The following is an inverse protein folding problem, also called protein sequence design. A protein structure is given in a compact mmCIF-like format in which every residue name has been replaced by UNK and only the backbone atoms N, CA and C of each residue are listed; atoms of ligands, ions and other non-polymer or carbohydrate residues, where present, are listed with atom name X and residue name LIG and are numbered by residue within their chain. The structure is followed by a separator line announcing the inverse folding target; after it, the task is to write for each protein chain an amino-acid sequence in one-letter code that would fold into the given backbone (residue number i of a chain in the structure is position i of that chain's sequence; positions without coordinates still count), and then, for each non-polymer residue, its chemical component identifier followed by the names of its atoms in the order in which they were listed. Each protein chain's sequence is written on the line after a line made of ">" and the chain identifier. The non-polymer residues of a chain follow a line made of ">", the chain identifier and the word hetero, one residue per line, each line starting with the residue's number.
data_IF_393255250176
#
_entry.id   IF_393255250176
#
_cell.length_a   1.000
_cell.length_b   1.000
_cell.length_c   1.000
_cell.angle_alpha   90.00
_cell.angle_beta   90.00
_cell.angle_gamma   90.00
#
_symmetry.space_group_name_H-M   'P 1'
#
loop_
_entity.id
_entity.type
_entity.pdbx_description
1 polymer ?
#
# COMPACT_ATOMS: atom_id res chain seq x y z
N UNK A 1 -30.98 41.43 -14.52
CA UNK A 1 -29.49 40.20 -14.42
C UNK A 1 -28.76 40.48 -13.41
N UNK A 2 -28.58 40.92 -11.95
CA UNK A 2 -27.94 40.50 -10.89
C UNK A 2 -28.27 39.58 -10.13
N UNK A 3 -29.49 38.92 -10.10
CA UNK A 3 -30.02 37.90 -9.44
C UNK A 3 -29.57 36.41 -10.12
N UNK A 4 -29.79 36.54 -12.01
CA UNK A 4 -29.41 35.29 -12.36
C UNK A 4 -27.48 35.19 -12.25
N UNK A 5 -26.55 36.09 -12.49
CA UNK A 5 -25.37 35.31 -12.42
C UNK A 5 -25.06 35.28 -10.73
N UNK A 6 -25.79 35.64 -9.83
CA UNK A 6 -25.23 35.52 -8.20
C UNK A 6 -26.02 33.59 -8.18
N UNK A 7 -26.93 33.23 -9.29
CA UNK A 7 -27.39 32.28 -9.28
C UNK A 7 -26.07 30.82 -9.95
N UNK A 8 -25.58 31.82 -10.88
CA UNK A 8 -24.50 30.74 -12.01
C UNK A 8 -23.38 30.78 -10.91
N UNK A 9 -22.80 32.08 -9.92
CA UNK A 9 -21.40 31.71 -9.78
C UNK A 9 -21.77 30.81 -8.17
N UNK A 10 -22.76 31.07 -7.64
CA UNK A 10 -23.33 29.87 -6.59
C UNK A 10 -23.32 28.57 -6.85
N UNK A 11 -23.81 28.02 -8.22
CA UNK A 11 -23.38 26.79 -8.73
C UNK A 11 -21.72 26.57 -8.86
N UNK A 12 -21.16 27.16 -9.41
CA UNK A 12 -20.20 26.81 -10.03
C UNK A 12 -18.84 26.90 -8.69
N UNK A 13 -19.13 27.57 -7.49
CA UNK A 13 -18.56 27.22 -6.19
C UNK A 13 -19.59 26.14 -5.51
N UNK A 14 -20.41 25.63 -5.22
CA UNK A 14 -20.63 24.11 -4.90
C UNK A 14 -20.20 22.84 -6.02
N UNK A 15 -20.10 23.40 -6.93
CA UNK A 15 -19.92 22.54 -7.73
C UNK A 15 -17.89 22.33 -7.65
N UNK A 16 -17.39 23.32 -7.16
CA UNK A 16 -15.96 22.78 -7.29
C UNK A 16 -15.60 22.46 -6.22
N UNK A 17 -16.01 22.68 -4.84
CA UNK A 17 -15.88 22.33 -3.43
C UNK A 17 -16.55 20.55 -3.52
N UNK A 18 -17.72 20.42 -4.02
CA UNK A 18 -18.50 19.14 -4.60
C UNK A 18 -17.30 18.56 -5.22
N UNK A 19 -17.04 19.02 -6.06
CA UNK A 19 -15.75 18.00 -7.06
C UNK A 19 -14.32 17.68 -5.75
N UNK A 20 -13.92 18.99 -5.29
CA UNK A 20 -12.60 18.36 -4.48
C UNK A 20 -12.92 17.38 -3.27
N UNK A 21 -14.42 17.48 -2.86
CA UNK A 21 -14.87 16.79 -1.67
C UNK A 21 -15.04 15.10 -2.69
N UNK A 22 -15.47 15.42 -3.45
CA UNK A 22 -15.41 13.75 -4.22
C UNK A 22 -14.26 13.38 -4.77
N UNK A 23 -13.34 14.00 -5.36
CA UNK A 23 -11.83 13.81 -5.61
C UNK A 23 -11.11 13.51 -4.10
N UNK A 24 -11.39 14.02 -2.78
CA UNK A 24 -10.60 13.54 -1.35
C UNK A 24 -11.10 12.22 -0.84
N UNK A 25 -12.44 11.91 -1.27
CA UNK A 25 -13.14 11.25 -1.12
C UNK A 25 -12.86 9.81 -1.68
N UNK A 26 -12.57 9.89 -3.32
CA UNK A 26 -12.13 8.62 -4.08
C UNK A 26 -10.69 7.95 -3.94
N UNK A 27 -9.67 9.65 -3.08
CA UNK A 27 -8.58 9.34 -3.26
C UNK A 27 -8.68 8.41 -1.67
N UNK A 28 -9.72 8.76 -0.73
CA UNK A 28 -9.21 7.85 0.57
C UNK A 28 -9.85 6.43 0.18
N UNK A 29 -11.16 6.11 -0.22
CA UNK A 29 -11.72 4.92 -0.82
C UNK A 29 -10.77 4.11 -1.78
N UNK A 30 -9.87 4.90 -2.82
CA UNK A 30 -8.34 4.27 -3.49
C UNK A 30 -7.57 3.71 -2.46
N UNK A 31 -6.94 4.61 -1.56
CA UNK A 31 -6.05 4.43 -0.37
C UNK A 31 -6.94 3.32 0.40
N UNK A 32 -8.13 2.68 1.20
CA UNK A 32 -8.38 1.64 1.90
C UNK A 32 -8.61 0.56 1.27
N UNK A 33 -9.01 0.40 -0.22
CA UNK A 33 -8.67 -0.85 -1.24
C UNK A 33 -7.30 -1.05 -1.01
N UNK A 34 -6.65 -0.21 -0.98
CA UNK A 34 -4.87 -0.60 -1.35
C UNK A 34 -4.13 -1.19 -0.02
N UNK A 35 -5.02 -0.85 1.26
CA UNK A 35 -4.69 -1.17 2.54
C UNK A 35 -5.12 -2.33 2.72
N UNK A 36 -6.27 -2.86 2.06
CA UNK A 36 -7.23 -3.87 2.72
C UNK A 36 -6.09 -4.94 2.51
N UNK A 37 -5.53 -5.51 1.22
CA UNK A 37 -4.56 -7.03 1.79
C UNK A 37 -3.76 -6.59 3.23
N UNK A 38 -3.03 -5.65 3.11
CA UNK A 38 -1.95 -5.49 4.31
C UNK A 38 -2.79 -5.58 5.86
N UNK A 39 -3.98 -5.14 6.17
CA UNK A 39 -5.06 -5.23 7.36
C UNK A 39 -5.16 -6.95 7.46
N UNK A 40 -6.23 -7.49 6.14
CA UNK A 40 -6.60 -8.86 6.12
C UNK A 40 -5.70 -9.59 6.56
N UNK A 41 -3.84 -9.31 5.91
CA UNK A 41 -2.64 -10.31 5.94
C UNK A 41 -2.66 -10.27 7.28
N UNK A 42 -2.20 -8.50 8.03
CA UNK A 42 -2.01 -9.00 9.72
C UNK A 42 -3.39 -9.28 10.80
N UNK A 43 -4.16 -9.42 10.18
CA UNK A 43 -5.51 -10.37 10.79
C UNK A 43 -5.69 -11.71 11.11
N UNK A 44 -4.98 -12.31 9.51
CA UNK A 44 -4.80 -13.26 9.65
C UNK A 44 -4.32 -14.05 10.02
N UNK A 45 -2.70 -13.35 10.16
CA UNK A 45 -1.57 -13.70 11.03
C UNK A 45 -1.75 -13.47 12.32
N UNK A 46 -2.72 -13.02 13.19
CA UNK A 46 -3.02 -12.76 14.34
C UNK A 46 -3.56 -14.01 14.56
N UNK A 47 -4.81 -14.15 14.06
CA UNK A 47 -5.38 -15.42 14.20
C UNK A 47 -4.58 -16.45 13.97
N UNK A 48 -3.78 -17.20 13.42
CA UNK A 48 -3.23 -18.31 13.55
C UNK A 48 -2.21 -18.37 14.62
N UNK A 49 -1.78 -17.16 14.86
CA UNK A 49 -0.99 -17.18 16.22
C UNK A 49 -1.67 -17.64 17.65
N UNK A 50 -2.59 -16.92 17.26
CA UNK A 50 -4.26 -17.10 18.65
C UNK A 50 -4.11 -18.76 18.49
N UNK A 51 -4.46 -19.85 17.34
CA UNK A 51 -4.36 -20.54 17.29
C UNK A 51 -3.40 -21.57 18.03
N UNK A 52 -2.32 -21.29 17.31
CA UNK A 52 -1.23 -22.01 17.90
C UNK A 52 -0.77 -21.71 19.93
N UNK A 53 -1.17 -20.39 19.74
CA UNK A 53 -1.21 -20.19 20.89
C UNK A 53 -2.05 -21.36 22.24
N UNK A 54 -3.55 -20.75 21.66
CA UNK A 54 -4.09 -21.69 22.48
C UNK A 54 -3.97 -23.50 22.23
N UNK A 55 -3.70 -24.21 21.28
CA UNK A 55 -2.90 -25.16 21.16
C UNK A 55 -1.80 -25.82 21.93
N UNK A 56 -0.91 -24.90 22.23
CA UNK A 56 0.23 -25.19 22.92
C UNK A 56 -0.29 -24.61 24.54
N UNK A 57 -0.62 -24.13 24.95
CA UNK A 57 -1.49 -23.96 26.23
C UNK A 57 -2.65 -24.54 26.47
N UNK A 58 -3.09 -25.84 26.09
CA UNK A 58 -3.98 -26.72 25.56
C UNK A 58 -2.95 -27.88 25.77
N UNK A 59 -2.05 -28.52 25.42
CA UNK A 59 -0.98 -28.91 25.19
C UNK A 59 -0.10 -29.35 26.46
N UNK A 60 0.13 -27.76 27.37
CA UNK A 60 0.89 -27.88 28.20
C UNK A 60 0.28 -28.33 29.47
N UNK A 61 -0.85 -27.80 29.53
CA UNK A 61 -1.90 -28.34 30.74
C UNK A 61 -2.18 -29.44 30.44
N UNK A 62 -1.87 -30.43 29.63
CA UNK A 62 -2.53 -31.41 29.22
C UNK A 62 -1.05 -32.17 29.64
N UNK A 63 0.05 -31.72 29.98
CA UNK A 63 1.14 -32.64 30.56
C UNK A 63 1.60 -32.66 31.47
N UNK A 64 0.61 -31.96 32.55
CA UNK A 64 0.77 -31.78 33.97
C UNK A 64 0.28 -32.27 34.76
N UNK A 65 -0.96 -33.26 34.52
CA UNK A 65 -2.15 -33.88 34.91
C UNK A 65 -1.87 -35.50 34.18
N UNK A 66 -1.58 -36.50 35.31
CA UNK A 66 -1.82 -37.90 35.00
C UNK A 66 -2.85 -38.37 33.89
N UNK A 67 -4.29 -37.94 34.11
CA UNK A 67 -5.08 -37.96 33.43
C UNK A 67 -5.30 -37.98 32.36
N UNK A 68 -4.63 -36.22 31.89
CA UNK A 68 -4.79 -35.97 30.91
C UNK A 68 -3.23 -36.53 29.85
N UNK A 69 -2.28 -36.72 30.40
CA UNK A 69 -1.19 -37.50 29.69
C UNK A 69 -1.98 -39.14 29.34
N UNK A 70 -2.43 -39.68 30.29
CA UNK A 70 -3.50 -41.36 29.45
C UNK A 70 -4.17 -40.81 28.49
N UNK A 71 -5.06 -39.35 28.07
CA UNK A 71 -5.92 -38.32 27.37
C UNK A 71 -4.86 -38.62 26.11
N UNK A 72 -3.81 -38.03 25.87
CA UNK A 72 -2.67 -37.60 25.27
C UNK A 72 -2.07 -39.23 24.16
N UNK A 73 -2.07 -39.90 25.45
CA UNK A 73 -1.00 -41.53 24.99
C UNK A 73 -2.55 -42.28 23.96
N UNK A 74 -3.55 -41.96 24.63
CA UNK A 74 -4.92 -42.57 23.95
C UNK A 74 -4.79 -42.14 22.69
N UNK A 75 -5.25 -40.62 22.85
CA UNK A 75 -4.91 -39.87 20.98
C UNK A 75 -3.94 -40.66 20.29
N UNK A 76 -2.23 -40.56 20.79
CA UNK A 76 -1.21 -41.08 20.10
C UNK A 76 -1.70 -42.76 19.77
N UNK A 77 -2.16 -43.41 20.56
CA UNK A 77 -2.47 -44.39 20.33
C UNK A 77 -3.14 -44.72 18.68
N UNK A 78 -4.76 -43.64 18.91
CA UNK A 78 -5.62 -44.33 18.08
C UNK A 78 -4.86 -43.53 17.00
N UNK A 79 -4.24 -42.49 16.43
CA UNK A 79 -3.04 -42.03 15.42
C UNK A 79 -2.16 -42.92 15.16
N UNK A 80 -1.29 -43.97 15.51
CA UNK A 80 -0.35 -44.79 15.32
C UNK A 80 -1.64 -45.79 14.63
N UNK A 81 -3.07 -46.28 15.28
CA UNK A 81 -3.60 -46.67 15.07
C UNK A 81 -4.04 -46.91 13.09
N UNK A 82 -4.54 -45.60 13.57
CA UNK A 82 -4.98 -44.92 11.86
C UNK A 82 -4.14 -45.25 10.94
N UNK A 83 -2.54 -44.46 11.31
CA UNK A 83 -1.49 -44.97 10.66
C UNK A 83 -1.38 -46.23 9.99
N UNK A 84 -1.45 -46.97 10.62
CA UNK A 84 -1.33 -48.69 10.35
C UNK A 84 -2.27 -49.32 9.59
N UNK A 85 -3.70 -48.58 9.61
CA UNK A 85 -5.05 -48.60 8.81
C UNK A 85 -4.56 -48.14 7.56
N UNK A 86 -3.93 -46.92 7.36
CA UNK A 86 -3.88 -46.04 6.21
C UNK A 86 -2.67 -46.84 5.25
N UNK A 87 -1.59 -47.23 5.82
CA UNK A 87 -0.45 -48.32 5.42
C UNK A 87 -0.87 -49.35 4.85
N UNK A 88 -1.42 -50.00 5.74
CA UNK A 88 -2.44 -51.38 5.29
C UNK A 88 -3.03 -51.91 3.87
N UNK A 89 -4.15 -50.41 3.83
CA UNK A 89 -4.79 -50.13 2.69
C UNK A 89 -4.11 -49.87 1.24
N UNK A 90 -2.90 -49.06 1.85
CA UNK A 90 -2.42 -48.83 0.61
C UNK A 90 -1.39 -50.12 0.20
N UNK A 91 -1.07 -51.10 0.92
CA UNK A 91 -0.20 -52.29 0.66
C UNK A 91 -1.01 -52.88 0.12
N UNK A 92 -2.80 -52.94 0.03
CA UNK A 92 -4.05 -53.99 -0.02
C UNK A 92 -3.69 -55.37 0.88
N UNK A 93 -3.36 -54.47 2.06
CA UNK A 93 -3.69 -55.75 3.19
C UNK A 93 -4.69 -55.33 3.78
N UNK A 94 -5.82 -56.34 4.24
CA UNK A 94 -6.72 -55.94 4.18
C UNK A 94 -6.94 -55.79 6.60
N UNK A 95 -7.15 -54.22 6.51
CA UNK A 95 -7.16 -54.22 8.74
C UNK A 95 -7.65 -55.05 9.22
N UNK A 96 -7.70 -55.38 9.93
CA UNK A 96 -8.41 -56.23 11.26
C UNK A 96 -8.92 -55.65 12.28
N UNK A 97 -8.23 -54.39 12.38
CA UNK A 97 -8.66 -53.76 13.83
C UNK A 97 -9.99 -52.80 13.77
N UNK A 98 -10.79 -52.11 14.88
CA UNK A 98 -11.18 -51.08 14.18
C UNK A 98 -10.96 -49.78 13.99
N UNK A 99 -11.22 -49.60 13.13
CA UNK A 99 -10.47 -48.10 12.24
C UNK A 99 -10.83 -46.97 13.57
N UNK A 100 -10.15 -45.89 13.69
CA UNK A 100 -10.12 -44.76 14.66
C UNK A 100 -11.25 -43.96 13.63
N UNK A 101 -11.80 -43.24 14.66
CA UNK A 101 -12.50 -41.72 13.07
C UNK A 101 -11.93 -41.19 13.33
N UNK A 102 -11.64 -40.74 12.09
CA UNK A 102 -10.48 -39.69 11.60
C UNK A 102 -10.63 -38.56 12.31
N UNK A 103 -12.02 -37.55 12.64
CA UNK A 103 -12.01 -35.85 12.60
C UNK A 103 -12.28 -36.35 14.55
N UNK A 104 -12.02 -37.48 15.04
CA UNK A 104 -11.36 -37.55 16.58
C UNK A 104 -10.29 -37.59 16.99
N UNK A 105 -9.29 -38.45 15.91
CA UNK A 105 -7.73 -38.33 16.06
C UNK A 105 -7.32 -37.38 16.32
N UNK A 106 -6.25 -37.16 17.02
CA UNK A 106 -5.91 -35.42 17.48
C UNK A 106 -6.48 -34.49 16.80
N UNK A 107 -7.78 -34.95 17.65
CA UNK A 107 -8.80 -33.08 18.17
C UNK A 107 -8.03 -32.61 19.50
N UNK A 108 -7.23 -31.69 19.49
CA UNK A 108 -6.44 -31.37 21.02
C UNK A 108 -7.77 -30.09 20.99
N UNK A 109 -8.78 -29.20 20.24
CA UNK A 109 -9.55 -28.18 20.93
C UNK A 109 -10.56 -27.75 20.34
N UNK A 110 -11.31 -29.46 19.90
CA UNK A 110 -12.59 -29.35 19.41
C UNK A 110 -12.83 -28.36 18.51
N UNK A 111 -12.01 -28.16 17.68
CA UNK A 111 -12.03 -27.65 16.61
C UNK A 111 -11.50 -27.76 15.30
N UNK A 112 -10.84 -29.67 15.47
CA UNK A 112 -9.76 -30.26 14.51
C UNK A 112 -8.67 -29.74 14.20
N UNK A 113 -7.75 -28.46 15.08
CA UNK A 113 -6.79 -28.59 14.99
C UNK A 113 -6.14 -29.59 15.67
N UNK A 114 -5.46 -29.83 14.87
CA UNK A 114 -4.06 -31.65 14.76
C UNK A 114 -2.97 -31.40 15.71
N UNK A 115 -2.33 -29.60 14.93
CA UNK A 115 -0.77 -29.45 15.10
C UNK A 115 -0.60 -28.42 14.14
N UNK A 116 0.78 -27.63 13.98
CA UNK A 116 0.82 -26.68 13.48
C UNK A 116 2.62 -27.09 12.54
N UNK A 117 2.68 -26.25 11.20
CA UNK A 117 3.90 -26.52 10.33
C UNK A 117 4.36 -25.46 10.87
N UNK A 118 6.08 -25.53 10.71
CA UNK A 118 6.89 -24.22 10.31
C UNK A 118 8.31 -24.40 9.30
N UNK A 119 8.29 -23.20 8.36
CA UNK A 119 9.47 -23.48 7.29
C UNK A 119 10.41 -22.36 7.28
N UNK A 120 11.49 -22.41 8.20
CA UNK A 120 12.13 -21.04 8.06
C UNK A 120 12.80 -20.50 6.84
N UNK A 121 13.04 -21.27 6.24
CA UNK A 121 13.84 -20.67 5.05
C UNK A 121 12.75 -19.53 4.02
N UNK A 122 11.30 -20.17 4.25
CA UNK A 122 10.30 -19.25 3.60
C UNK A 122 9.24 -18.35 4.36
N UNK A 123 9.61 -18.10 5.76
CA UNK A 123 8.94 -17.59 6.81
C UNK A 123 7.51 -17.98 7.02
N UNK A 124 7.21 -19.34 6.99
CA UNK A 124 5.99 -19.87 7.31
C UNK A 124 6.51 -20.35 8.73
N UNK A 125 5.91 -19.52 9.12
CA UNK A 125 6.05 -19.62 10.79
C UNK A 125 4.42 -19.95 11.62
N UNK A 126 4.39 -20.91 12.17
CA UNK A 126 3.35 -21.89 12.90
C UNK A 126 2.16 -21.95 12.50
N UNK A 127 2.22 -22.40 11.12
CA UNK A 127 0.81 -22.24 10.51
C UNK A 127 -0.52 -23.75 11.22
N UNK A 128 -1.14 -23.49 11.63
CA UNK A 128 -1.87 -24.49 11.95
C UNK A 128 -2.59 -25.73 11.05
N UNK A 129 -2.45 -27.06 11.33
CA UNK A 129 -2.39 -28.24 10.80
C UNK A 129 -4.21 -28.39 11.48
N UNK A 130 -4.92 -28.58 10.16
CA UNK A 130 -6.80 -29.24 10.33
C UNK A 130 -6.80 -30.38 9.85
N UNK A 131 -7.82 -31.11 10.16
CA UNK A 131 -8.36 -31.56 9.63
C UNK A 131 -8.96 -31.61 8.30
N UNK A 132 -8.95 -32.42 6.66
CA UNK A 132 -9.53 -32.14 6.34
C UNK A 132 -9.05 -31.53 4.85
N UNK A 133 -9.07 -31.20 4.17
CA UNK A 133 -8.66 -30.27 2.34
C UNK A 133 -9.86 -29.28 1.82
N UNK A 134 -10.92 -29.55 2.97
CA UNK A 134 -12.21 -28.42 2.58
C UNK A 134 -11.40 -26.89 2.67
N UNK A 135 -12.44 -26.17 1.86
CA UNK A 135 -12.27 -25.07 1.63
C UNK A 135 -12.08 -23.92 2.58
N UNK A 136 -12.83 -24.27 3.91
CA UNK A 136 -13.39 -23.93 5.32
C UNK A 136 -11.91 -24.10 5.91
N UNK A 137 -11.72 -25.05 5.64
CA UNK A 137 -10.47 -25.65 6.51
C UNK A 137 -8.87 -25.10 5.68
N UNK A 138 -8.77 -25.01 4.16
CA UNK A 138 -8.09 -24.06 3.53
C UNK A 138 -7.63 -22.64 3.72
N UNK A 139 -9.22 -21.96 3.98
CA UNK A 139 -9.27 -20.68 3.92
C UNK A 139 -8.71 -20.14 5.57
N UNK A 140 -8.18 -21.04 6.74
CA UNK A 140 -7.77 -20.90 7.93
C UNK A 140 -6.68 -21.39 8.54
N UNK A 141 -6.13 -22.29 7.32
CA UNK A 141 -4.53 -22.63 7.78
C UNK A 141 -4.27 -23.85 6.80
N UNK A 142 -3.52 -25.21 6.89
CA UNK A 142 -3.11 -26.34 6.13
C UNK A 142 -3.98 -27.15 6.58
N UNK A 143 -4.80 -27.70 5.53
CA UNK A 143 -5.54 -29.02 5.59
C UNK A 143 -4.81 -30.50 5.41
N UNK A 144 -4.58 -31.56 6.31
CA UNK A 144 -4.47 -32.52 6.17
C UNK A 144 -5.23 -33.82 5.45
N UNK A 145 -4.71 -34.31 4.40
CA UNK A 145 -5.32 -35.47 3.46
C UNK A 145 -5.82 -36.27 3.97
N UNK A 146 -7.27 -36.56 4.58
CA UNK A 146 -7.80 -37.95 5.24
C UNK A 146 -7.09 -39.19 4.95
N UNK A 147 -7.00 -39.36 3.60
CA UNK A 147 -6.42 -40.66 2.91
C UNK A 147 -4.84 -40.90 3.25
N UNK A 148 -4.23 -39.96 4.06
CA UNK A 148 -3.30 -40.10 3.85
C UNK A 148 -2.50 -40.24 5.65
N UNK A 149 -1.35 -40.66 6.21
CA UNK A 149 -0.92 -40.96 7.48
C UNK A 149 -1.30 -39.28 7.88
N UNK A 150 -1.74 -39.70 9.72
CA UNK A 150 -1.58 -38.61 10.71
C UNK A 150 -0.34 -37.92 10.59
N UNK A 151 -0.11 -36.71 11.14
CA UNK A 151 1.37 -35.88 11.40
C UNK A 151 1.94 -36.45 12.23
N UNK A 152 1.97 -37.61 12.94
CA UNK A 152 2.86 -37.99 13.62
C UNK A 152 3.99 -38.88 13.78
N UNK A 153 4.68 -38.87 12.17
CA UNK A 153 5.39 -39.60 11.78
C UNK A 153 5.26 -41.15 11.90
N UNK A 154 6.19 -41.62 12.05
CA UNK A 154 6.79 -43.38 11.89
C UNK A 154 7.17 -43.76 10.89
N UNK A 155 7.79 -45.34 11.21
CA UNK A 155 8.20 -45.86 9.89
C UNK A 155 6.87 -46.18 9.42
N UNK A 156 6.96 -46.52 7.89
CA UNK A 156 5.56 -46.87 7.20
C UNK A 156 4.61 -45.53 7.02
N UNK A 157 5.12 -44.53 7.00
CA UNK A 157 4.20 -43.49 7.28
C UNK A 157 4.64 -42.55 5.89
N UNK A 158 3.37 -41.66 5.44
CA UNK A 158 3.13 -40.69 4.52
C UNK A 158 2.75 -39.66 4.84
N UNK A 159 2.90 -38.87 5.77
CA UNK A 159 1.57 -37.60 5.64
C UNK A 159 1.27 -36.46 4.59
N UNK A 160 0.40 -36.04 4.00
CA UNK A 160 0.36 -35.50 3.03
C UNK A 160 -0.47 -33.87 3.53
N UNK A 161 0.14 -32.73 3.53
CA UNK A 161 -0.19 -31.67 4.37
C UNK A 161 -0.63 -30.49 2.89
N UNK A 162 -1.84 -30.20 2.67
CA UNK A 162 -2.34 -29.38 1.52
C UNK A 162 -2.58 -27.65 2.16
N UNK A 163 -2.47 -26.79 1.61
CA UNK A 163 -2.55 -25.46 1.41
C UNK A 163 -2.82 -24.54 0.46
N UNK A 164 -3.51 -22.97 0.18
CA UNK A 164 -3.71 -22.38 -0.85
C UNK A 164 -2.20 -21.64 -1.21
N UNK A 165 -2.13 -21.17 -2.63
CA UNK A 165 -0.93 -20.82 -2.99
C UNK A 165 -1.81 -19.16 -3.86
N UNK A 166 -0.65 -18.11 -3.46
CA UNK A 166 -0.62 -17.18 -4.02
C UNK A 166 -2.52 -16.19 -3.26
N UNK A 167 -2.88 -16.49 -2.27
CA UNK A 167 -3.52 -16.29 -1.40
C UNK A 167 -3.20 -14.25 -0.83
N UNK A 168 -4.12 -13.12 -1.44
CA UNK A 168 -3.53 -12.11 -0.94
C UNK A 168 -3.46 -11.42 0.42
N UNK A 169 -4.29 -12.49 1.12
CA UNK A 169 -4.42 -12.60 2.65
C UNK A 169 -3.84 -13.45 3.67
N UNK A 170 -2.67 -14.13 2.93
CA UNK A 170 -2.21 -15.06 3.52
C UNK A 170 -1.07 -16.22 2.59
N UNK A 171 0.07 -15.82 2.76
CA UNK A 171 1.29 -16.09 2.52
C UNK A 171 1.18 -18.19 2.19
N UNK A 172 0.68 -18.63 3.49
CA UNK A 172 0.62 -19.97 3.20
C UNK A 172 1.70 -20.73 2.56
N UNK A 173 1.60 -21.50 1.57
CA UNK A 173 2.15 -22.53 0.48
C UNK A 173 2.50 -21.47 -0.27
N UNK A 174 2.35 -20.07 -0.53
CA UNK A 174 2.86 -19.76 -2.04
C UNK A 174 4.40 -19.60 -2.17
N UNK A 175 5.19 -19.47 -1.04
CA UNK A 175 6.56 -19.58 -1.58
C UNK A 175 7.20 -20.58 -1.67
N UNK A 176 6.47 -22.00 -1.41
CA UNK A 176 6.75 -23.46 -1.53
C UNK A 176 7.81 -24.14 -2.43
N UNK A 177 7.85 -23.24 -3.70
CA UNK A 177 8.49 -23.57 -4.76
C UNK A 177 10.53 -22.94 -4.74
N UNK A 178 10.32 -22.13 -3.53
CA UNK A 178 12.12 -22.00 -3.67
C UNK A 178 11.98 -22.77 -2.66
N UNK A 179 12.00 -23.50 -1.96
CA UNK A 179 12.25 -24.67 -1.61
C UNK A 179 13.22 -25.52 -1.89
N UNK A 180 14.23 -25.96 -1.66
CA UNK A 180 15.22 -26.99 -2.12
C UNK A 180 15.82 -27.95 -1.33
N UNK A 181 16.37 -28.96 -2.09
CA UNK A 181 16.38 -30.37 -1.79
C UNK A 181 18.02 -29.71 -0.54
N UNK A 182 17.45 -30.42 1.08
CA UNK A 182 18.36 -30.09 2.08
C UNK A 182 17.61 -29.03 3.34
N UNK A 183 16.70 -28.29 2.31
CA UNK A 183 15.95 -27.42 3.01
C UNK A 183 15.03 -28.07 4.59
N UNK A 184 14.40 -27.75 5.40
CA UNK A 184 13.91 -28.47 6.29
C UNK A 184 12.39 -27.92 6.89
N UNK A 185 11.53 -28.54 7.18
CA UNK A 185 10.45 -27.78 7.68
C UNK A 185 9.89 -28.76 9.48
N UNK A 186 9.36 -28.36 10.17
CA UNK A 186 9.07 -28.90 11.42
C UNK A 186 7.29 -28.96 11.10
N UNK A 187 7.27 -30.06 12.04
CA UNK A 187 5.34 -30.57 12.19
C UNK A 187 5.31 -30.75 13.39
N UNK A 188 4.53 -29.81 14.53
CA UNK A 188 4.62 -30.23 15.93
C UNK A 188 3.16 -30.55 15.81
N UNK A 189 2.73 -32.22 16.70
CA UNK A 189 1.68 -32.24 17.00
C UNK A 189 1.80 -32.94 18.48
N UNK A 190 0.95 -32.48 19.22
CA UNK A 190 0.62 -33.30 20.48
C UNK A 190 1.68 -32.26 21.24
N UNK A 191 2.47 -33.11 21.90
CA UNK A 191 3.61 -32.98 22.53
C UNK A 191 5.09 -33.33 21.69
N UNK A 192 4.75 -33.46 20.43
CA UNK A 192 5.52 -34.06 19.59
C UNK A 192 6.42 -33.73 18.40
N UNK A 193 7.71 -33.16 18.23
CA UNK A 193 8.19 -32.23 17.17
C UNK A 193 8.58 -33.09 16.30
N UNK A 194 8.38 -32.98 14.97
CA UNK A 194 8.75 -33.79 13.94
C UNK A 194 9.56 -32.49 12.71
N UNK A 195 10.83 -33.46 12.46
CA UNK A 195 11.66 -33.05 11.68
C UNK A 195 11.65 -33.03 10.22
N UNK A 196 11.57 -32.85 9.28
CA UNK A 196 11.82 -33.35 8.04
C UNK A 196 12.75 -32.47 7.38
N UNK A 197 13.48 -33.24 6.58
CA UNK A 197 14.50 -32.76 5.65
C UNK A 197 13.91 -33.00 4.04
N UNK A 198 13.95 -31.45 3.06
CA UNK A 198 13.66 -31.78 1.76
C UNK A 198 14.55 -32.51 1.05
N UNK A 199 13.73 -33.68 0.51
CA UNK A 199 14.66 -34.52 -0.31
C UNK A 199 14.32 -34.50 -2.03
N UNK A 200 12.67 -33.87 -2.15
CA UNK A 200 12.69 -33.84 -4.25
C UNK A 200 10.87 -33.20 -4.07
N UNK A 201 11.14 -32.04 -4.70
CA UNK A 201 10.18 -31.33 -5.79
C UNK A 201 10.02 -31.72 -6.64
N UNK A 202 8.25 -32.01 -7.20
CA UNK A 202 7.98 -32.34 -8.07
C UNK A 202 6.45 -31.33 -8.89
N UNK A 203 6.15 -31.03 -10.04
CA UNK A 203 5.36 -30.47 -10.39
C UNK A 203 4.58 -31.58 -11.28
N UNK A 204 3.64 -31.70 -10.83
CA UNK A 204 2.40 -33.02 -11.16
C UNK A 204 0.71 -32.52 -11.72
N UNK A 205 0.26 -33.22 -12.36
CA UNK A 205 -1.39 -33.23 -12.75
C UNK A 205 -2.11 -33.13 -11.68
N UNK A 206 -3.13 -32.69 -11.25
CA UNK A 206 -3.81 -32.71 -10.03
C UNK A 206 -4.55 -33.78 -9.80
N UNK A 207 -4.78 -34.52 -10.61
CA UNK A 207 -5.03 -36.47 -10.72
C UNK A 207 -3.68 -37.12 -10.64
N UNK A 208 -3.00 -36.69 -10.49
CA UNK A 208 -1.83 -37.55 -9.88
C UNK A 208 -1.18 -38.18 -8.83
N UNK A 209 -1.69 -38.48 -8.18
CA UNK A 209 -1.29 -38.83 -6.85
C UNK A 209 -0.67 -40.09 -6.43
N UNK A 210 0.29 -40.61 -7.68
CA UNK A 210 1.57 -41.55 -7.43
C UNK A 210 2.06 -41.67 -6.56
N UNK A 211 2.89 -40.03 -6.67
CA UNK A 211 3.96 -39.99 -5.54
C UNK A 211 3.37 -39.86 -3.96
N UNK A 212 2.53 -39.91 -3.63
CA UNK A 212 1.82 -39.92 -2.45
C UNK A 212 1.22 -40.79 -1.51
N UNK A 213 1.55 -42.02 -2.54
CA UNK A 213 1.58 -43.31 -1.67
C UNK A 213 2.92 -43.83 -0.89
N UNK A 214 2.68 -44.62 0.36
CA UNK A 214 2.89 -45.16 1.42
C UNK A 214 4.70 -45.92 0.86
N UNK A 215 5.83 -45.30 1.17
CA UNK A 215 6.90 -46.52 1.11
C UNK A 215 7.37 -46.94 1.91
N UNK A 216 7.46 -48.57 1.97
CA UNK A 216 7.55 -49.59 3.24
C UNK A 216 9.11 -48.82 3.67
N UNK A 217 9.31 -48.49 4.85
CA UNK A 217 10.79 -48.64 5.76
C UNK A 217 10.63 -46.94 5.63
N UNK A 218 9.87 -46.16 4.90
CA UNK A 218 9.77 -44.49 5.09
C UNK A 218 9.22 -43.95 6.24
N UNK A 219 9.35 -42.88 6.68
CA UNK A 219 8.93 -41.73 7.41
C UNK A 219 8.90 -40.55 6.66
N UNK A 220 7.70 -39.80 5.47
CA UNK A 220 7.68 -39.38 4.76
C UNK A 220 6.60 -38.04 5.07
N UNK A 221 7.35 -36.58 4.79
CA UNK A 221 6.13 -35.53 4.53
C UNK A 221 6.29 -34.90 3.79
N UNK A 222 4.56 -34.54 2.40
CA UNK A 222 4.45 -33.76 1.42
C UNK A 222 3.69 -33.05 1.49
N UNK A 223 4.22 -31.59 1.55
CA UNK A 223 3.36 -30.45 1.16
C UNK A 223 3.54 -30.35 -0.20
N UNK A 224 1.76 -29.69 -0.38
CA UNK A 224 0.86 -29.46 -1.54
C UNK A 224 0.83 -28.36 -1.57
N UNK A 225 0.68 -27.68 -2.76
CA UNK A 225 0.21 -26.10 -3.01
C UNK A 225 -0.09 -26.48 -4.70
N UNK A 226 -1.42 -25.46 -4.75
CA UNK A 226 -0.93 -25.40 -6.35
C UNK A 226 -0.09 -24.37 -7.11
N UNK A 227 -0.25 -24.93 -8.28
CA UNK A 227 1.04 -24.08 -8.94
C UNK A 227 0.33 -24.47 -10.58
N UNK A 228 1.41 -22.99 -11.36
CA UNK A 228 2.09 -21.72 -11.06
C UNK A 228 0.95 -21.05 -10.10
N UNK A 229 1.72 -20.34 -9.27
CA UNK A 229 1.23 -19.39 -8.41
C UNK A 229 0.01 -18.14 -9.31
N UNK A 230 -1.07 -18.12 -9.44
CA UNK A 230 -2.31 -16.82 -10.09
C UNK A 230 -2.29 -18.36 -11.13
N UNK A 231 -2.53 -19.12 -11.97
CA UNK A 231 -2.56 -20.10 -12.88
C UNK A 231 -3.64 -21.41 -12.04
N UNK A 232 -2.66 -22.03 -11.13
CA UNK A 232 -3.06 -23.03 -10.32
C UNK A 232 -4.06 -24.49 -11.09
N UNK A 233 -2.98 -24.64 -12.11
CA UNK A 233 -3.69 -25.93 -13.13
C UNK A 233 -2.54 -27.00 -12.99
N UNK A 234 -1.68 -27.22 -11.85
CA UNK A 234 -0.90 -28.08 -11.90
C UNK A 234 -0.95 -28.29 -10.03
N UNK A 235 0.24 -29.11 -9.45
CA UNK A 235 0.19 -28.87 -7.80
C UNK A 235 1.71 -29.62 -7.76
N UNK A 236 2.07 -28.52 -6.93
CA UNK A 236 3.28 -28.60 -6.49
C UNK A 236 3.58 -29.42 -5.41
N UNK A 237 4.06 -30.53 -5.32
CA UNK A 237 4.76 -31.66 -4.30
C UNK A 237 6.18 -31.33 -4.08
N UNK A 238 6.41 -30.56 -2.65
CA UNK A 238 7.44 -30.81 -1.69
C UNK A 238 7.97 -32.10 -1.15
N UNK A 239 8.43 -32.93 -1.34
CA UNK A 239 8.88 -34.26 0.05
C UNK A 239 9.93 -33.91 0.59
N UNK A 240 9.39 -34.07 2.11
CA UNK A 240 10.62 -34.40 2.88
C UNK A 240 10.42 -35.50 3.39
N UNK A 241 11.49 -36.32 3.73
CA UNK A 241 12.01 -37.45 4.76
C UNK A 241 12.43 -36.83 6.03
N UNK A 242 11.88 -37.87 7.34
CA UNK A 242 12.02 -37.85 8.44
C UNK A 242 13.78 -37.59 8.95
N UNK A 243 13.91 -36.96 9.63
CA UNK A 243 15.41 -36.77 10.19
C UNK A 243 15.25 -36.70 12.05
N UNK A 244 16.60 -36.92 12.31
CA UNK A 244 16.31 -36.20 14.41
C UNK A 244 16.19 -34.50 14.29
N UNK A 245 15.60 -34.13 15.37
CA UNK A 245 15.69 -33.38 15.73
C UNK A 245 16.84 -32.19 16.15
N UNK A 246 18.07 -33.38 16.45
CA UNK A 246 19.31 -32.58 16.66
C UNK A 246 20.15 -32.51 15.30
N UNK A 247 19.74 -33.00 14.64
CA UNK A 247 20.97 -32.50 13.97
C UNK A 247 20.77 -31.45 12.73
N UNK A 248 21.59 -30.54 12.63
CA UNK A 248 21.41 -28.91 12.71
C UNK A 248 21.81 -28.66 10.84
N UNK A 249 21.34 -28.25 10.44
CA UNK A 249 21.23 -28.26 9.07
C UNK A 249 21.22 -26.76 8.44
N UNK A 250 22.58 -26.58 8.22
CA UNK A 250 23.03 -24.94 7.81
C UNK A 250 21.65 -24.04 7.02
N UNK A 251 20.54 -25.11 6.11
CA UNK A 251 19.68 -24.38 5.47
C UNK A 251 18.83 -23.50 6.45
N UNK A 252 18.81 -24.16 7.58
CA UNK A 252 17.91 -23.64 8.46
C UNK A 252 17.72 -22.06 8.78
N UNK A 253 18.93 -21.35 8.66
CA UNK A 253 19.55 -19.58 8.62
C UNK A 253 19.16 -19.10 7.09
N UNK A 254 18.79 -20.28 5.75
CA UNK A 254 18.94 -19.43 4.64
C UNK A 254 17.04 -18.54 4.69
N UNK A 255 17.43 -17.40 4.52
CA UNK A 255 15.81 -16.67 4.79
C UNK A 255 15.78 -16.75 2.58
N UNK A 256 14.74 -17.55 2.04
CA UNK A 256 15.07 -17.38 0.62
C UNK A 256 13.78 -16.25 0.47
N UNK A 257 12.68 -15.83 1.26
CA UNK A 257 11.50 -15.06 1.31
C UNK A 257 12.05 -13.61 1.88
N UNK A 258 12.86 -12.88 1.23
CA UNK A 258 13.52 -11.79 1.76
C UNK A 258 12.67 -10.81 1.46
N UNK A 259 11.84 -10.00 0.42
CA UNK A 259 11.01 -9.70 -0.16
C UNK A 259 10.05 -10.14 -0.83
N UNK A 260 8.73 -10.41 -0.12
CA UNK A 260 7.61 -11.09 -0.56
C UNK A 260 6.91 -10.46 -0.98
N UNK A 261 5.38 -10.53 -1.90
CA UNK A 261 4.32 -10.14 -2.14
C UNK A 261 4.07 -8.65 -1.16
N UNK A 262 3.84 -9.01 0.04
CA UNK A 262 3.84 -7.84 1.03
C UNK A 262 4.54 -6.77 1.02
N UNK A 263 5.61 -6.81 1.42
CA UNK A 263 6.67 -6.18 1.25
C UNK A 263 6.78 -4.90 -0.12
N UNK A 264 6.38 -5.63 -1.62
CA UNK A 264 6.07 -4.76 -2.55
C UNK A 264 5.00 -3.59 -2.60
N UNK A 265 3.71 -4.09 -2.31
CA UNK A 265 2.51 -3.86 -2.15
C UNK A 265 2.79 -2.92 -0.73
N UNK A 266 3.34 -3.08 0.40
CA UNK A 266 3.88 -1.89 1.20
C UNK A 266 4.59 -0.99 0.93
N UNK A 267 5.93 -1.59 0.17
CA UNK A 267 6.52 -0.35 -0.45
C UNK A 267 5.99 1.11 -1.72
N UNK A 268 4.89 0.03 -2.65
CA UNK A 268 4.41 0.65 -3.65
C UNK A 268 3.10 1.51 -3.14
N UNK A 269 2.31 1.12 -2.38
CA UNK A 269 1.56 1.88 -0.94
C UNK A 269 1.98 3.17 -0.53
N UNK A 270 3.20 3.09 0.12
CA UNK A 270 3.71 4.05 0.81
C UNK A 270 4.23 5.41 -0.06
N UNK A 271 4.47 4.73 -1.47
CA UNK A 271 5.35 5.35 -2.34
C UNK A 271 4.17 6.45 -2.68
N UNK A 272 2.88 5.68 -3.34
CA UNK A 272 1.81 6.73 -4.22
C UNK A 272 1.20 7.15 -3.19
N UNK A 273 1.42 7.41 -1.79
CA UNK A 273 0.45 8.79 -0.83
C UNK A 273 1.40 9.06 -0.55
N UNK A 274 2.68 9.40 -0.50
CA UNK A 274 3.66 10.06 -0.25
C UNK A 274 3.65 11.25 -1.53
N UNK A 275 3.80 10.29 -2.73
CA UNK A 275 3.63 11.44 -4.09
C UNK A 275 2.01 11.99 -4.02
N UNK A 276 1.01 11.72 -3.59
CA UNK A 276 -0.37 12.49 -3.35
C UNK A 276 0.14 13.73 -2.08
N UNK A 277 0.67 13.28 -1.05
CA UNK A 277 0.93 13.94 0.09
C UNK A 277 1.76 15.38 -0.68
N UNK A 278 2.93 14.98 -1.26
CA UNK A 278 3.57 15.86 -2.10
C UNK A 278 2.99 16.82 -3.22
N UNK A 279 2.38 16.20 -4.06
CA UNK A 279 1.71 17.25 -5.16
C UNK A 279 0.21 17.71 -4.23
N UNK A 280 -0.44 17.90 -3.43
CA UNK A 280 -1.22 18.16 -2.32
C UNK A 280 -0.25 19.45 -1.79
N UNK A 281 0.47 19.24 -1.05
CA UNK A 281 1.44 20.22 -0.78
C UNK A 281 1.90 20.99 -1.34
N UNK A 282 2.54 20.31 -2.94
CA UNK A 282 2.95 21.86 -3.51
C UNK A 282 1.46 22.46 -4.28
N UNK A 283 0.57 21.71 -4.03
CA UNK A 283 -0.78 22.86 -4.75
C UNK A 283 -1.05 24.06 -3.66
N UNK A 284 -0.99 23.26 -2.39
CA UNK A 284 -1.02 24.26 -1.07
C UNK A 284 -0.16 25.28 -0.85
N UNK A 285 0.91 24.74 -1.53
CA UNK A 285 2.12 26.29 -1.35
C UNK A 285 1.76 27.07 -2.80
N UNK A 286 1.48 26.20 -4.28
CA UNK A 286 1.31 27.28 -5.40
C UNK A 286 -0.22 28.49 -5.25
N UNK A 287 -1.15 27.93 -4.11
CA UNK A 287 -1.75 28.99 -3.36
C UNK A 287 -1.50 30.10 -2.82
N UNK A 288 0.01 29.93 -2.65
CA UNK A 288 0.24 31.06 -1.73
C UNK A 288 1.14 32.31 -2.44
N UNK A 289 1.19 32.42 -3.73
CA UNK A 289 2.43 32.81 -4.70
C UNK A 289 2.05 34.71 -4.28
N UNK A 290 2.85 35.09 -3.74
CA UNK A 290 3.23 36.41 -3.29
C UNK A 290 3.42 37.59 -4.65
N UNK A 291 2.48 38.43 -4.24
CA UNK A 291 2.96 39.64 -5.47
C UNK A 291 3.34 40.99 -4.76
N UNK A 292 4.67 41.58 -5.61
CA UNK A 292 5.62 42.31 -4.79
C UNK A 292 5.56 43.74 -5.66
N UNK A 293 5.15 44.57 -4.63
CA UNK A 293 5.36 46.21 -5.16
C UNK A 293 6.43 47.22 -4.23
N UNK A 294 6.79 47.84 -5.58
CA UNK A 294 8.31 48.67 -4.82
C UNK A 294 7.40 50.26 -4.37
N UNK A 295 7.81 50.82 -3.63
CA UNK A 295 7.79 52.40 -3.49
C UNK A 295 8.45 52.82 -2.01
N UNK A 296 8.08 54.18 -1.71
CA UNK A 296 9.17 54.83 -0.98
C UNK A 296 8.69 54.74 0.41
N UNK A 297 7.16 54.17 0.73
CA UNK A 297 6.19 54.10 1.75
C UNK A 297 5.96 52.38 1.95
N UNK A 298 5.33 52.20 3.30
CA UNK A 298 4.62 51.11 3.71
C UNK A 298 3.65 51.24 3.44
N UNK A 299 2.97 50.48 1.98
CA UNK A 299 1.57 50.18 1.75
C UNK A 299 0.83 49.30 2.11
N UNK A 300 -0.18 49.55 3.43
CA UNK A 300 -0.33 48.60 4.23
C UNK A 300 -2.15 48.00 3.65
N UNK A 301 -2.60 48.92 3.11
CA UNK A 301 -3.79 49.43 2.44
C UNK A 301 -3.78 50.04 1.25
N UNK A 302 -3.22 49.92 -0.30
CA UNK A 302 -2.98 50.38 -1.20
C UNK A 302 -4.40 50.58 -1.86
N UNK A 303 -5.04 51.99 -2.07
CA UNK A 303 -5.31 52.29 -3.33
C UNK A 303 -4.68 52.45 -4.83
N UNK A 304 -5.61 52.71 -5.45
CA UNK A 304 -5.25 53.43 -7.34
C UNK A 304 -4.25 54.81 -6.70
N UNK A 305 -4.61 55.41 -6.08
CA UNK A 305 -3.76 56.67 -5.57
C UNK A 305 -2.59 56.55 -4.98
N UNK A 306 -2.56 55.61 -4.95
CA UNK A 306 -1.33 55.65 -3.92
C UNK A 306 0.25 55.09 -4.69
N UNK A 307 0.26 54.80 -6.18
CA UNK A 307 1.43 54.21 -6.86
C UNK A 307 0.37 54.29 -8.29
N UNK A 308 -0.27 54.90 -9.13
CA UNK A 308 -0.83 54.99 -10.09
C UNK A 308 0.83 55.51 -11.15
N UNK A 309 0.93 54.39 -11.79
CA UNK A 309 1.85 54.24 -13.18
C UNK A 309 1.19 54.48 -14.48
N UNK A 310 1.55 55.01 -15.35
CA UNK A 310 1.39 54.85 -17.13
C UNK A 310 2.56 53.19 -17.37
N UNK A 311 2.60 52.45 -17.83
CA UNK A 311 2.61 51.59 -18.26
C UNK A 311 2.59 50.52 -19.48
N UNK A 312 3.41 49.53 -19.75
CA UNK A 312 2.94 48.42 -20.55
C UNK A 312 1.44 47.95 -21.03
N UNK A 313 0.81 47.72 -19.77
CA UNK A 313 -0.83 47.19 -19.73
C UNK A 313 -1.25 48.94 -19.10
N UNK A 314 -1.19 49.67 -19.40
CA UNK A 314 -2.15 50.83 -19.26
C UNK A 314 -1.41 51.43 -18.08
N UNK A 315 -3.17 52.86 -17.56
CA UNK A 315 -2.76 53.30 -16.02
C UNK A 315 -2.85 52.40 -15.04
N UNK A 316 -2.40 52.07 -14.04
CA UNK A 316 -2.48 51.45 -12.66
C UNK A 316 -1.27 51.16 -11.66
N UNK A 317 -1.60 50.31 -11.05
CA UNK A 317 -0.65 50.06 -9.96
C UNK A 317 -0.15 48.75 -9.89
N UNK A 318 1.00 49.07 -10.50
CA UNK A 318 1.83 47.96 -10.64
C UNK A 318 2.56 47.03 -9.33
N UNK A 319 2.39 45.57 -10.03
CA UNK A 319 2.51 44.44 -9.03
C UNK A 319 3.61 43.58 -9.74
N UNK A 320 4.79 42.87 -9.63
CA UNK A 320 5.59 41.59 -10.13
C UNK A 320 5.56 40.38 -9.03
N UNK A 321 5.09 39.17 -9.78
CA UNK A 321 5.75 38.03 -9.19
C UNK A 321 6.59 37.39 -8.92
N UNK A 322 7.73 38.21 -9.21
CA UNK A 322 9.11 37.82 -9.22
C UNK A 322 9.42 38.73 -8.10
N UNK A 323 10.27 37.89 -6.92
CA UNK A 323 10.80 38.90 -6.03
C UNK A 323 12.39 39.41 -6.80
N UNK A 324 13.23 38.74 -7.57
CA UNK A 324 14.01 39.32 -8.13
C UNK A 324 13.78 40.75 -8.79
N UNK A 325 12.73 40.83 -9.54
CA UNK A 325 12.41 42.37 -10.68
C UNK A 325 12.33 43.01 -9.48
N UNK A 326 11.51 42.98 -8.86
CA UNK A 326 10.72 44.10 -7.44
C UNK A 326 12.01 44.16 -6.60
N UNK A 327 13.70 43.51 -6.74
CA UNK A 327 14.67 43.99 -5.51
C UNK A 327 15.25 44.80 -7.14
N UNK A 328 15.45 44.22 -8.12
CA UNK A 328 16.18 45.19 -9.54
C UNK A 328 14.91 46.58 -9.31
N UNK A 329 14.28 46.61 -9.42
CA UNK A 329 13.32 48.26 -9.63
C UNK A 329 13.65 48.90 -8.15
N UNK A 330 14.27 47.87 -7.18
CA UNK A 330 14.09 49.11 -5.64
C UNK A 330 15.65 49.26 -5.62
N UNK A 331 16.05 49.12 -6.53
CA UNK A 331 17.86 49.89 -6.96
C UNK A 331 17.54 51.39 -7.27
N UNK A 332 16.55 51.47 -8.21
CA UNK A 332 16.50 52.72 -8.94
C UNK A 332 16.10 53.59 -7.87
N UNK A 333 15.95 53.12 -6.60
CA UNK A 333 14.61 54.39 -5.91
C UNK A 333 15.48 54.39 -4.34
N UNK A 334 15.85 55.65 -4.33
CA UNK A 334 16.86 55.56 -2.75
C UNK A 334 15.82 55.50 -1.28
N UNK A 335 15.61 54.72 -0.29
CA UNK A 335 14.84 54.15 0.43
C UNK A 335 13.87 53.60 0.12
N UNK A 336 13.99 52.63 -1.09
CA UNK A 336 12.64 52.08 -1.40
C UNK A 336 12.37 50.62 -0.10
N UNK A 337 11.21 50.78 -0.63
CA UNK A 337 10.26 49.42 0.58
C UNK A 337 9.85 48.95 -0.67
N UNK A 338 10.11 46.54 -0.27
CA UNK A 338 9.38 46.05 -1.36
C UNK A 338 7.88 45.79 -0.39
N UNK A 339 6.76 45.87 -0.72
CA UNK A 339 5.86 45.75 -0.47
C UNK A 339 4.53 44.16 -0.88
N UNK A 340 4.53 42.96 0.57
CA UNK A 340 4.36 41.90 -0.26
C UNK A 340 2.99 42.00 -0.16
N UNK A 341 2.35 41.01 -1.04
CA UNK A 341 0.70 41.24 -0.98
C UNK A 341 0.39 39.54 -1.63
N UNK A 342 -1.11 39.39 -1.31
CA UNK A 342 -1.42 37.80 -1.83
C UNK A 342 -3.02 38.59 -2.17
N UNK A 343 -3.57 37.59 -3.24
CA UNK A 343 -5.02 37.87 -3.60
C UNK A 343 -5.45 36.52 -3.03
N UNK A 344 -6.92 37.09 -2.01
CA UNK A 344 -7.14 36.29 -0.77
C UNK A 344 -8.64 35.47 -1.22
N UNK A 345 -9.11 35.74 -2.73
CA UNK A 345 -10.17 35.48 -3.49
C UNK A 345 -10.23 34.49 -4.47
N UNK A 346 -11.04 33.73 -5.12
CA UNK A 346 -10.99 33.79 -6.61
C UNK A 346 -11.75 35.48 -6.85
N UNK A 347 -11.07 36.22 -7.91
CA UNK A 347 -10.99 36.98 -8.37
C UNK A 347 -12.73 37.24 -9.12
N UNK A 348 -13.64 37.24 -8.16
CA UNK A 348 -15.01 37.05 -8.59
C UNK A 348 -15.75 38.43 -8.94
N UNK A 349 -16.21 38.95 -9.77
CA UNK A 349 -17.35 39.72 -10.41
C UNK A 349 -15.79 41.02 -11.16
N UNK A 350 -14.36 40.72 -10.62
CA UNK A 350 -13.24 41.76 -11.51
C UNK A 350 -13.54 41.54 -12.98
N UNK A 351 -13.40 42.28 -14.00
CA UNK A 351 -13.22 42.11 -15.52
C UNK A 351 -11.63 42.04 -15.39
N UNK A 352 -10.52 41.24 -16.26
CA UNK A 352 -9.79 40.85 -16.04
C UNK A 352 -9.12 40.03 -17.65
N UNK A 353 -8.06 40.55 -17.63
CA UNK A 353 -7.54 39.82 -19.22
C UNK A 353 -5.82 39.58 -18.74
N UNK A 354 -5.77 38.57 -19.39
CA UNK A 354 -4.42 37.76 -18.40
C UNK A 354 -3.64 36.93 -19.81
N UNK A 355 -2.62 37.83 -20.32
CA UNK A 355 -1.53 36.86 -21.33
C UNK A 355 -0.61 35.91 -20.80
N UNK A 356 -0.93 34.75 -21.16
CA UNK A 356 0.60 33.74 -20.79
C UNK A 356 1.74 33.67 -21.22
N UNK A 357 2.13 34.42 -22.21
CA UNK A 357 2.84 34.57 -23.28
C UNK A 357 2.83 35.70 -24.21
N UNK A 358 4.22 35.92 -24.89
CA UNK A 358 4.08 36.92 -25.69
C UNK A 358 4.03 36.83 -26.87
N UNK A 359 2.73 36.72 -27.54
CA UNK A 359 2.06 36.48 -28.80
C UNK A 359 2.04 37.81 -29.20
N UNK A 360 1.68 37.62 -30.93
CA UNK A 360 1.50 38.90 -31.18
C UNK A 360 0.22 39.38 -31.13
N UNK A 361 -0.67 39.09 -30.02
CA UNK A 361 -1.97 39.36 -29.68
C UNK A 361 -1.72 40.44 -28.49
N UNK A 362 -0.33 39.74 -27.49
CA UNK A 362 -0.01 40.49 -26.52
C UNK A 362 1.30 41.55 -26.82
N UNK A 363 1.99 41.35 -27.88
CA UNK A 363 2.79 42.86 -28.46
C UNK A 363 1.94 44.01 -29.04
N UNK A 364 1.19 43.26 -29.67
CA UNK A 364 0.02 44.92 -30.26
C UNK A 364 -1.02 45.38 -29.02
N UNK A 365 -1.17 45.16 -28.08
CA UNK A 365 -1.70 45.12 -26.85
C UNK A 365 -1.13 45.99 -25.91
N UNK A 366 0.31 45.92 -25.71
CA UNK A 366 1.64 46.31 -25.46
C UNK A 366 2.19 47.58 -25.78
N UNK A 367 2.37 47.63 -27.37
CA UNK A 367 2.42 48.90 -28.28
C UNK A 367 1.31 49.67 -28.05
N UNK A 368 0.07 49.20 -28.22
CA UNK A 368 -1.18 49.80 -28.13
C UNK A 368 -1.27 51.31 -26.65
N UNK A 369 -1.13 50.38 -25.76
CA UNK A 369 -0.83 50.99 -24.23
C UNK A 369 0.07 52.11 -24.38
N UNK A 370 1.23 51.82 -25.17
CA UNK A 370 2.65 52.57 -24.53
C UNK A 370 2.41 53.76 -25.80
N UNK A 371 1.68 54.04 -26.99
CA UNK A 371 1.99 54.74 -27.71
C UNK A 371 -0.02 55.35 -27.85
N UNK A 372 -0.59 55.30 -26.58
CA UNK A 372 -1.37 56.04 -26.26
C UNK A 372 -3.11 55.48 -26.46
N UNK A 373 -2.92 54.65 -27.66
CA UNK A 373 -3.91 54.20 -28.55
C UNK A 373 -4.85 53.46 -28.30
N UNK A 374 -4.79 52.59 -27.14
CA UNK A 374 -5.43 51.77 -26.17
C UNK A 374 -7.17 52.12 -26.28
N UNK A 375 -8.30 52.17 -27.32
CA UNK A 375 -9.20 51.99 -27.04
C UNK A 375 -10.11 51.05 -26.61
N UNK A 376 -9.46 50.14 -25.78
CA UNK A 376 -10.16 48.61 -25.72
C UNK A 376 -10.62 49.00 -23.97
N UNK A 377 -11.36 47.98 -23.91
CA UNK A 377 -12.51 47.63 -22.77
C UNK A 377 -12.05 47.98 -21.31
N UNK A 378 -11.98 48.68 -20.30
CA UNK A 378 -11.57 48.86 -19.34
C UNK A 378 -11.48 47.28 -18.44
N UNK A 379 -10.65 47.01 -17.91
CA UNK A 379 -10.52 46.07 -17.09
C UNK A 379 -9.51 46.57 -15.75
N UNK A 380 -10.42 45.52 -14.76
CA UNK A 380 -10.28 45.63 -13.04
C UNK A 380 -8.50 45.33 -13.02
N UNK A 381 -8.39 43.68 -13.88
CA UNK A 381 -7.03 43.82 -13.05
C UNK A 381 -6.53 43.38 -15.10
N UNK A 382 -4.99 43.19 -15.30
CA UNK A 382 -4.39 42.84 -15.94
C UNK A 382 -2.66 41.99 -16.07
N UNK A 383 -3.01 41.05 -16.57
CA UNK A 383 -1.60 40.14 -16.39
C UNK A 383 -0.95 39.41 -17.45
N UNK A 384 0.22 40.22 -17.64
CA UNK A 384 0.78 39.64 -18.66
C UNK A 384 2.38 39.08 -18.29
N UNK A 385 3.24 38.66 -19.42
CA UNK A 385 4.52 38.99 -18.91
C UNK A 385 5.08 40.29 -19.67
N UNK A 386 6.46 40.37 -18.54
CA UNK A 386 7.16 41.67 -18.52
C UNK A 386 7.78 41.71 -19.68
N UNK A 387 7.30 43.55 -20.60
CA UNK A 387 8.43 43.60 -22.01
C UNK A 387 9.61 44.55 -21.13
N UNK A 388 10.90 43.64 -21.53
CA UNK A 388 12.10 44.41 -21.77
C UNK A 388 12.76 43.89 -22.67
N UNK A 389 13.65 44.88 -23.40
CA UNK A 389 14.52 44.53 -24.14
C UNK A 389 15.69 44.24 -24.22
N UNK A 390 16.44 44.38 -22.86
CA UNK A 390 17.07 44.22 -22.41
C UNK A 390 18.06 42.99 -21.74
N UNK A 391 16.48 42.48 -20.90
CA UNK A 391 16.60 40.99 -20.07
C UNK A 391 16.10 39.85 -20.90
N UNK A 392 17.82 38.85 -20.68
CA UNK A 392 16.94 37.52 -21.50
C UNK A 392 15.91 37.27 -21.22
N UNK A 393 14.69 36.97 -22.18
CA UNK A 393 13.42 36.25 -21.36
C UNK A 393 13.18 34.62 -21.20
N UNK A 394 14.42 34.18 -20.88
CA UNK A 394 14.46 32.73 -20.64
C UNK A 394 13.46 32.97 -19.16
N UNK A 395 13.36 33.52 -18.49
CA UNK A 395 12.47 33.48 -17.08
C UNK A 395 11.15 34.24 -17.30
N UNK A 396 9.97 33.54 -17.26
CA UNK A 396 8.53 33.97 -16.83
C UNK A 396 8.21 34.85 -15.83
N UNK A 397 8.57 35.94 -15.98
CA UNK A 397 8.34 37.01 -14.49
C UNK A 397 7.03 37.98 -15.42
N UNK A 398 6.02 37.90 -14.65
CA UNK A 398 4.45 38.04 -14.57
C UNK A 398 4.72 39.33 -13.91
N UNK A 399 4.04 40.33 -15.01
CA UNK A 399 3.75 42.06 -14.31
C UNK A 399 2.00 41.74 -13.84
N UNK A 400 1.28 41.97 -13.03
CA UNK A 400 0.26 42.36 -12.90
C UNK A 400 -0.22 43.74 -12.60
N UNK A 401 -1.30 44.03 -12.90
CA UNK A 401 -1.68 46.14 -12.57
C UNK A 401 -2.90 46.08 -12.89
N UNK A 402 -3.14 46.65 -11.07
CA UNK A 402 -4.91 46.82 -10.70
C UNK A 402 -5.11 48.05 -11.24
N UNK A 403 -6.37 48.11 -12.30
CA UNK A 403 -6.80 49.48 -12.79
C UNK A 403 -7.96 50.13 -12.28
N UNK A 404 -8.30 49.20 -11.44
CA UNK A 404 -9.90 49.92 -10.23
C UNK A 404 -9.50 49.42 -8.91
N UNK A 405 -10.05 50.36 -7.77
CA UNK A 405 -10.59 50.36 -6.49
C UNK A 405 -11.19 49.02 -5.97
N UNK A 406 -12.06 47.99 -6.88
CA UNK A 406 -12.73 46.98 -6.43
C UNK A 406 -11.14 46.23 -6.44
N UNK A 407 -10.38 45.90 -7.50
CA UNK A 407 -9.30 44.79 -7.12
C UNK A 407 -8.19 44.80 -6.15
N UNK A 408 -8.55 45.99 -5.33
CA UNK A 408 -7.75 46.26 -4.31
C UNK A 408 -8.38 45.36 -2.98
N UNK A 409 -9.90 45.45 -3.21
CA UNK A 409 -10.59 44.31 -1.99
C UNK A 409 -10.08 43.45 -2.03
N UNK A 410 -9.27 42.49 -2.83
CA UNK A 410 -9.26 41.21 -3.14
C UNK A 410 -7.37 40.68 -2.74
N UNK A 411 -6.79 42.06 -2.66
CA UNK A 411 -5.13 41.94 -2.05
C UNK A 411 -5.44 42.13 -0.91
N UNK A 412 -4.44 41.20 0.08
CA UNK A 412 -4.37 41.13 1.07
C UNK A 412 -2.69 41.31 1.41
N UNK A 413 -2.43 42.45 2.30
CA UNK A 413 -1.01 42.91 2.66
C UNK A 413 -0.62 41.11 3.82
N UNK A 414 0.78 41.44 3.42
CA UNK A 414 1.42 40.26 4.05
C UNK A 414 2.64 40.97 5.24
N UNK A 415 3.83 41.42 4.42
CA UNK A 415 4.70 42.26 5.12
C UNK A 415 5.46 43.42 4.20
N UNK A 416 6.63 44.05 4.62
CA UNK A 416 7.05 44.94 4.15
C UNK A 416 8.63 45.04 4.12
N UNK A 417 9.51 44.94 3.53
CA UNK A 417 10.97 44.90 3.23
C UNK A 417 11.80 46.24 3.34
N UNK A 418 12.50 47.12 4.03
CA UNK A 418 13.53 47.77 3.81
C UNK A 418 14.79 47.26 2.46
N UNK A 419 15.06 47.94 1.55
CA UNK A 419 16.13 47.87 0.80
C UNK A 419 17.28 48.55 0.94
N UNK A 420 17.86 47.96 1.36
CA UNK A 420 19.58 48.49 2.05
C UNK A 420 20.01 49.09 0.71
#
# INVERSE_FOLDING_TARGET
>A
MKKEQRKKSAKSRTSNRIRTGLSTLFLLIALGVLLYPIIANYLAAKQAVTSVQKFNQEVQKTSQTKVKQIIDDARLYNAKLYNQYVYDASQGIKFTGKIPDYNQTLDIDQKGMMGYISIPQIKVNDVPIYHGDAESTLAIGVGHLQQTSLPIGGINTHTVLAAHSGRVNDTLFTDLDKLKSGDVFYIHTLNIELKYEVINTKIVQPADVSTLSIIKGEDLATLVTCYPTGINNKRLLVTGKRIPLTQVTPSEKISRNKFGYDFWVLAGSSSLALLALLTSLLLLLAKRRRLYHVAQVVLKQPHLADGKVQGEFGAGFYLTTSKKLAQHQAQALEGAVINSYRFVKAKKGLKYLIYYKQTENWEKFVTANLDGQYEGKAHDYVKGPHHTPEIPVKRREMQVVLQSDAAFEHLKFIKSEQVK
#
